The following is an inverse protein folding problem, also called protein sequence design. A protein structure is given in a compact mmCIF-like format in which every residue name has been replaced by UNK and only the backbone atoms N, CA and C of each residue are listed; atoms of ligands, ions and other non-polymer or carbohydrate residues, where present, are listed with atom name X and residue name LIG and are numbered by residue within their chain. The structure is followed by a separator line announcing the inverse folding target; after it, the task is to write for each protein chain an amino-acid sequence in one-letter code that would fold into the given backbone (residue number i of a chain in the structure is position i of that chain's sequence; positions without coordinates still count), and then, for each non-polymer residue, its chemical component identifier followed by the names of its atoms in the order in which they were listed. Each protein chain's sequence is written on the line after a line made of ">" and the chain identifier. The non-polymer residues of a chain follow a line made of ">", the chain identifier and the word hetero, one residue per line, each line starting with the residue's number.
data_IF_484660645574
#
_entry.id   IF_484660645574
#
_cell.length_a   1.000
_cell.length_b   1.000
_cell.length_c   1.000
_cell.angle_alpha   90.00
_cell.angle_beta   90.00
_cell.angle_gamma   90.00
#
_symmetry.space_group_name_H-M   'P 1'
#
loop_
_entity.id
_entity.type
_entity.pdbx_description
1 polymer ?
#
# COMPACT_ATOMS: atom_id res chain seq x y z
N UNK A 1 9.51 -0.45 28.40
CA UNK A 1 9.82 0.29 27.40
C UNK A 1 9.29 -0.70 26.14
N UNK A 2 8.11 -0.45 25.69
CA UNK A 2 8.22 -1.10 24.30
C UNK A 2 8.65 0.40 23.47
N UNK A 3 9.23 0.01 22.37
CA UNK A 3 10.22 0.70 21.51
C UNK A 3 8.70 0.93 20.47
N UNK A 4 8.48 2.28 20.20
CA UNK A 4 7.19 2.46 19.29
C UNK A 4 7.72 0.80 18.13
N UNK A 5 6.27 0.18 17.70
CA UNK A 5 7.21 -0.86 16.68
C UNK A 5 7.44 0.11 15.49
N UNK A 6 8.29 -0.23 14.80
CA UNK A 6 8.88 0.51 13.26
C UNK A 6 7.36 0.44 12.48
N UNK A 7 7.26 1.65 11.19
CA UNK A 7 5.96 1.04 11.09
C UNK A 7 6.19 -0.10 9.44
N UNK A 8 7.33 0.02 9.61
CA UNK A 8 7.59 -1.63 8.68
C UNK A 8 6.38 -2.92 9.45
N UNK A 9 6.93 -2.86 10.96
CA UNK A 9 6.39 -3.59 11.50
C UNK A 9 5.15 -3.95 11.81
N UNK A 10 4.49 -2.69 11.74
CA UNK A 10 2.89 -2.43 11.59
C UNK A 10 2.25 -2.81 10.37
N UNK A 11 2.82 -2.45 9.24
CA UNK A 11 2.77 -3.13 7.77
C UNK A 11 2.83 -4.70 7.86
N UNK A 12 3.50 -4.99 8.31
CA UNK A 12 3.78 -7.06 8.03
C UNK A 12 2.57 -7.16 8.61
N UNK A 13 2.35 -7.04 10.23
CA UNK A 13 1.45 -7.59 10.80
C UNK A 13 -0.02 -7.19 10.33
N UNK A 14 -0.35 -5.91 10.04
CA UNK A 14 -1.43 -5.93 9.30
C UNK A 14 -1.77 -6.59 8.07
N UNK A 15 -0.83 -7.05 7.45
CA UNK A 15 -0.97 -7.71 6.54
C UNK A 15 -1.50 -9.36 6.45
N UNK A 16 -0.24 -9.43 7.56
CA UNK A 16 -0.40 -10.75 8.04
C UNK A 16 -1.87 -11.03 8.82
N UNK A 17 -2.43 -10.47 9.50
CA UNK A 17 -4.12 -10.24 9.80
C UNK A 17 -5.10 -10.24 8.63
N UNK A 18 -5.19 -9.52 7.93
CA UNK A 18 -5.92 -9.29 6.76
C UNK A 18 -6.15 -10.48 5.65
N UNK A 19 -4.93 -11.38 5.51
CA UNK A 19 -4.54 -12.29 4.40
C UNK A 19 -5.48 -13.27 4.77
N UNK A 20 -6.26 -13.76 5.51
CA UNK A 20 -7.46 -14.73 5.60
C UNK A 20 -8.76 -13.96 5.20
N UNK A 21 -8.95 -12.85 5.09
CA UNK A 21 -9.69 -11.91 4.60
C UNK A 21 -9.97 -11.51 3.79
N UNK A 22 -8.91 -11.11 2.90
CA UNK A 22 -8.64 -10.75 1.37
C UNK A 22 -9.92 -11.96 0.46
N UNK A 23 -10.74 -12.09 0.65
CA UNK A 23 -11.63 -13.17 -0.41
C UNK A 23 -11.71 -12.52 -1.34
N UNK A 24 -11.11 -12.71 -2.65
CA UNK A 24 -10.97 -12.82 -4.11
C UNK A 24 -12.28 -11.27 -4.39
N UNK A 25 -12.28 -10.60 -4.86
CA UNK A 25 -12.34 -9.32 -5.57
C UNK A 25 -11.45 -9.57 -6.64
N UNK A 26 -11.98 -9.61 -7.71
CA UNK A 26 -11.08 -9.49 -8.63
C UNK A 26 -11.81 -8.02 -9.59
N UNK A 27 -10.61 -7.70 -10.70
CA UNK A 27 -11.23 -6.53 -11.09
C UNK A 27 -12.18 -5.15 -10.73
N UNK A 28 -11.34 -4.86 -9.42
CA UNK A 28 -11.48 -3.56 -8.98
C UNK A 28 -11.91 -2.39 -9.88
N UNK A 29 -13.10 -1.77 -10.37
CA UNK A 29 -13.31 -0.67 -11.22
C UNK A 29 -12.58 0.64 -10.96
N UNK A 30 -12.24 1.52 -12.04
CA UNK A 30 -11.26 2.37 -11.55
C UNK A 30 -11.42 3.52 -10.94
N UNK A 31 -13.30 3.54 -11.25
CA UNK A 31 -14.24 4.73 -10.77
C UNK A 31 -13.85 4.15 -8.83
N UNK A 32 -14.24 2.95 -8.74
CA UNK A 32 -13.94 2.97 -6.96
C UNK A 32 -12.44 2.91 -6.65
N UNK A 33 -11.37 2.79 -6.91
CA UNK A 33 -10.09 3.09 -7.01
C UNK A 33 -9.88 4.66 -6.78
N UNK A 34 -10.44 5.43 -7.70
CA UNK A 34 -10.26 6.81 -7.63
C UNK A 34 -10.96 7.29 -6.59
N UNK A 35 -11.93 6.99 -5.80
CA UNK A 35 -12.94 7.38 -5.31
C UNK A 35 -12.80 7.22 -3.74
N UNK A 36 -11.81 5.65 -3.92
CA UNK A 36 -11.17 5.75 -2.69
C UNK A 36 -9.80 6.15 -2.22
N UNK A 37 -9.01 6.43 -3.32
CA UNK A 37 -7.75 7.32 -3.00
C UNK A 37 -8.36 9.04 -3.00
N UNK A 38 -9.44 9.41 -3.54
CA UNK A 38 -10.03 10.38 -3.17
C UNK A 38 -10.50 10.81 -2.01
N UNK A 39 -11.09 9.96 -1.23
CA UNK A 39 -11.07 9.94 0.06
C UNK A 39 -10.23 10.08 1.20
N UNK A 40 -8.50 9.91 0.71
CA UNK A 40 -7.78 9.71 1.43
C UNK A 40 -7.08 11.21 1.16
N UNK A 41 -7.38 12.31 0.22
CA UNK A 41 -7.10 13.12 -0.77
C UNK A 41 -6.10 12.96 -1.65
N UNK A 42 -5.71 11.97 -2.03
CA UNK A 42 -5.22 11.77 -3.49
C UNK A 42 -6.27 12.06 -4.43
N UNK A 43 -5.43 12.13 -5.47
CA UNK A 43 -6.05 12.03 -7.03
C UNK A 43 -5.81 10.55 -7.74
N UNK A 44 -6.27 10.14 -8.76
CA UNK A 44 -5.47 8.68 -9.44
C UNK A 44 -5.53 9.35 -10.66
N UNK A 45 -4.45 9.40 -10.89
CA UNK A 45 -3.54 10.39 -12.46
C UNK A 45 -4.02 9.09 -13.68
N UNK A 46 -3.26 8.24 -12.98
CA UNK A 46 -3.22 6.89 -14.15
C UNK A 46 -3.77 5.63 -13.66
N UNK A 47 -4.73 5.30 -14.27
CA UNK A 47 -5.23 4.18 -14.07
C UNK A 47 -4.23 3.03 -13.56
N UNK A 48 -4.16 2.05 -12.37
CA UNK A 48 -3.76 1.46 -11.95
C UNK A 48 -4.79 -0.01 -12.22
N UNK A 49 -3.61 -0.60 -13.42
CA UNK A 49 -4.43 -2.40 -13.94
C UNK A 49 -3.93 -3.25 -12.67
N UNK A 50 -5.25 -3.97 -12.96
CA UNK A 50 -5.01 -5.48 -12.45
C UNK A 50 -4.92 -5.49 -10.69
N UNK A 51 -5.95 -4.32 -10.42
CA UNK A 51 -6.03 -4.13 -8.62
C UNK A 51 -7.20 -5.26 -8.63
N UNK A 52 -6.88 -6.20 -8.06
CA UNK A 52 -7.64 -7.47 -7.51
C UNK A 52 -8.56 -6.62 -6.40
N UNK A 53 -7.83 -6.13 -5.36
CA UNK A 53 -9.22 -5.57 -4.02
C UNK A 53 -8.31 -4.43 -4.15
N UNK A 54 -9.45 -3.77 -3.31
CA UNK A 54 -9.36 -2.05 -2.85
C UNK A 54 -10.18 -1.82 -1.74
N UNK A 55 -9.67 -1.82 -0.78
CA UNK A 55 -10.17 -1.16 0.59
C UNK A 55 -9.65 -0.29 1.36
N UNK A 56 -10.81 0.06 2.51
CA UNK A 56 -10.09 1.66 3.50
C UNK A 56 -9.81 0.38 4.57
N UNK A 57 -8.67 0.46 4.85
CA UNK A 57 -8.05 0.08 6.24
C UNK A 57 -7.46 1.33 7.21
N UNK A 58 -7.29 0.80 8.68
CA UNK A 58 -7.14 1.65 9.56
C UNK A 58 -5.90 1.43 10.20
N UNK A 59 -5.17 2.46 9.21
CA UNK A 59 -3.12 2.07 10.05
C UNK A 59 -3.02 2.65 11.19
N UNK A 60 -3.24 1.74 12.31
CA UNK A 60 -2.73 2.58 13.76
C UNK A 60 -3.81 3.86 14.01
N UNK A 61 -3.68 5.16 13.93
CA UNK A 61 -4.56 5.94 14.11
C UNK A 61 -5.26 6.72 12.97
N UNK A 62 -5.04 6.74 12.23
CA UNK A 62 -5.59 7.25 10.05
C UNK A 62 -6.02 6.32 9.65
N UNK A 63 -7.08 6.46 8.95
CA UNK A 63 -7.67 5.68 7.66
C UNK A 63 -6.52 5.77 6.79
N UNK A 64 -6.55 4.56 6.03
CA UNK A 64 -5.48 4.21 4.93
C UNK A 64 -6.84 3.34 3.64
N UNK A 65 -6.02 3.70 2.41
CA UNK A 65 -6.13 1.86 2.04
C UNK A 65 -5.40 1.15 1.53
N UNK A 66 -5.70 -0.17 1.29
CA UNK A 66 -5.55 -1.34 1.34
C UNK A 66 -5.58 -1.76 -0.40
N UNK A 67 -4.73 -1.46 -1.32
CA UNK A 67 -4.84 -2.17 -2.77
C UNK A 67 -4.46 -3.85 -2.31
N UNK A 68 -4.56 -4.76 -3.24
CA UNK A 68 -4.05 -5.67 -3.66
C UNK A 68 -3.82 -5.90 -5.23
N UNK A 69 -2.16 -5.49 -5.50
CA UNK A 69 -2.29 -6.00 -7.37
C UNK A 69 -1.92 -6.98 -7.46
N UNK A 70 -1.84 -7.83 -8.85
CA UNK A 70 -1.54 -8.89 -9.56
C UNK A 70 -0.27 -8.42 -9.75
N UNK A 71 0.82 -9.43 -9.28
CA UNK A 71 2.32 -9.04 -9.51
C UNK A 71 2.49 -9.96 -10.42
N UNK A 72 4.15 -10.50 -10.18
CA UNK A 72 4.22 -11.51 -11.57
C UNK A 72 4.91 -12.51 -10.59
N UNK A 73 5.52 -12.45 -9.86
CA UNK A 73 5.25 -13.64 -8.60
C UNK A 73 4.61 -14.17 -7.42
N UNK A 74 3.12 -12.84 -7.19
CA UNK A 74 2.34 -13.20 -6.19
C UNK A 74 1.40 -11.99 -6.19
N UNK A 75 0.21 -11.49 -5.33
CA UNK A 75 0.19 -10.37 -5.09
C UNK A 75 0.76 -9.35 -4.33
N UNK A 76 1.10 -8.17 -4.47
CA UNK A 76 1.34 -7.32 -4.24
C UNK A 76 0.41 -6.44 -3.66
N UNK A 77 0.61 -6.05 -2.16
CA UNK A 77 -0.09 -5.13 -1.28
C UNK A 77 0.42 -3.71 -1.31
N UNK A 78 -0.28 -2.82 -1.50
CA UNK A 78 0.16 -1.54 -1.65
C UNK A 78 -1.18 -0.89 -0.23
N UNK A 79 -0.30 -0.35 0.65
CA UNK A 79 -0.94 0.18 2.31
C UNK A 79 -0.61 1.85 1.26
N UNK A 80 -1.91 3.10 1.47
CA UNK A 80 -1.61 4.16 1.50
C UNK A 80 -1.97 4.41 2.88
N UNK A 81 -1.12 5.40 3.65
CA UNK A 81 -1.12 5.80 4.98
C UNK A 81 -1.11 6.89 5.02
N UNK A 82 -2.05 8.23 4.98
CA UNK A 82 -1.96 9.73 5.28
C UNK A 82 -1.94 9.49 6.57
N UNK A 83 -1.00 10.45 6.92
CA UNK A 83 -0.49 10.82 8.22
C UNK A 83 0.73 10.06 8.98
N UNK A 84 0.80 8.60 8.63
CA UNK A 84 1.81 8.32 8.55
C UNK A 84 3.02 8.61 7.75
N UNK A 85 3.25 9.89 8.53
CA UNK A 85 4.83 10.56 7.41
C UNK A 85 6.23 9.69 8.17
N UNK A 86 7.33 9.41 6.97
CA UNK A 86 8.88 9.10 7.04
C UNK A 86 9.51 10.04 6.49
N UNK A 87 10.39 10.11 7.04
CA UNK A 87 11.79 10.99 6.94
C UNK A 87 12.10 10.83 5.31
N UNK A 88 12.45 9.51 4.87
CA UNK A 88 13.40 9.25 3.75
C UNK A 88 12.45 7.80 3.22
N UNK A 89 12.43 7.51 2.34
CA UNK A 89 12.25 5.72 1.86
C UNK A 89 12.96 5.10 2.04
N UNK A 90 12.50 3.67 2.39
CA UNK A 90 13.50 2.78 3.18
C UNK A 90 12.39 1.23 2.20
N UNK A 91 13.62 0.42 2.68
CA UNK A 91 13.22 -1.04 1.98
C UNK A 91 13.38 -1.71 3.48
N UNK A 92 12.36 -2.60 3.47
CA UNK A 92 12.39 -3.52 4.58
C UNK A 92 11.90 -5.02 4.05
N UNK A 93 12.11 -6.11 4.75
CA UNK A 93 12.13 -7.54 4.27
C UNK A 93 11.90 -8.09 5.23
N UNK A 94 11.08 -9.45 5.27
CA UNK A 94 10.60 -10.61 6.64
C UNK A 94 10.99 -11.76 5.68
N UNK A 95 10.56 -13.20 6.42
CA UNK A 95 10.79 -14.44 5.96
C UNK A 95 9.91 -14.69 4.40
N UNK A 96 8.69 -14.31 4.16
CA UNK A 96 8.08 -14.17 3.13
C UNK A 96 7.79 -12.47 2.73
N UNK A 97 8.33 -11.90 2.59
CA UNK A 97 7.67 -10.56 1.70
C UNK A 97 8.54 -9.56 1.65
N UNK A 98 9.09 -8.88 0.41
CA UNK A 98 9.84 -8.00 0.44
C UNK A 98 8.86 -6.68 0.56
N UNK A 99 9.40 -5.45 0.64
CA UNK A 99 8.70 -4.31 0.86
C UNK A 99 9.47 -3.46 0.92
N UNK A 100 8.66 -2.07 0.40
CA UNK A 100 9.28 -0.57 0.06
C UNK A 100 8.24 0.72 1.07
N UNK A 101 9.04 1.34 1.55
CA UNK A 101 8.10 2.11 2.26
C UNK A 101 8.52 3.53 1.54
N UNK A 102 7.72 4.61 0.83
CA UNK A 102 7.73 5.76 -0.24
C UNK A 102 7.14 6.76 0.95
N UNK A 103 7.99 8.03 1.10
CA UNK A 103 7.12 9.27 1.40
C UNK A 103 5.93 9.69 0.56
N UNK A 104 5.02 9.99 0.76
CA UNK A 104 3.96 10.89 0.03
C UNK A 104 3.94 12.16 1.12
N UNK A 105 3.05 13.23 0.16
CA UNK A 105 2.93 14.40 0.64
C UNK A 105 1.97 13.59 1.59
N UNK A 106 2.03 14.60 3.03
CA UNK A 106 0.96 14.25 4.04
C UNK A 106 1.06 12.45 4.69
N UNK A 107 2.20 11.99 4.10
CA UNK A 107 2.21 10.52 4.65
C UNK A 107 3.06 9.41 4.03
N UNK A 108 2.67 7.97 4.21
CA UNK A 108 3.52 7.45 3.65
C UNK A 108 2.28 6.22 2.58
N UNK A 109 3.72 5.64 1.70
CA UNK A 109 3.26 4.53 1.19
C UNK A 109 3.64 3.42 1.28
N UNK A 110 3.34 2.38 1.74
CA UNK A 110 4.34 0.66 1.84
C UNK A 110 3.66 -0.19 0.65
N UNK A 111 4.98 -0.50 0.24
CA UNK A 111 4.15 -1.82 -0.97
C UNK A 111 5.17 -2.89 -0.75
N UNK A 112 4.50 -3.98 -0.60
CA UNK A 112 5.14 -4.93 -0.21
C UNK A 112 4.38 -6.65 -0.96
N UNK A 113 5.05 -7.33 -1.01
CA UNK A 113 5.07 -8.68 -2.12
C UNK A 113 5.75 -9.66 -1.59
N UNK A 114 5.47 -10.60 -2.85
CA UNK A 114 6.42 -12.05 -2.13
C UNK A 114 7.64 -11.47 -2.58
N UNK A 115 8.73 -12.85 -1.65
CA UNK A 115 9.69 -12.32 -2.18
C UNK A 115 10.22 -12.45 -3.78
N UNK A 116 11.51 -11.90 -4.03
CA UNK A 116 12.13 -11.36 -5.30
C UNK A 116 10.78 -10.23 -6.41
N UNK A 117 9.78 -10.15 -6.34
CA UNK A 117 9.05 -9.26 -6.67
C UNK A 117 9.53 -7.99 -6.81
N UNK A 118 9.60 -7.31 -8.01
CA UNK A 118 10.20 -6.27 -8.39
C UNK A 118 9.21 -5.08 -8.15
N UNK A 119 9.71 -4.96 -6.65
CA UNK A 119 9.23 -3.79 -5.96
C UNK A 119 9.23 -2.56 -5.98
N UNK A 120 10.31 -2.52 -6.12
CA UNK A 120 10.94 -1.15 -6.77
C UNK A 120 9.73 -0.53 -7.80
N UNK A 121 10.20 -1.45 -8.80
CA UNK A 121 8.98 -1.03 -10.10
C UNK A 121 7.57 -0.80 -9.85
N UNK A 122 7.06 -1.77 -8.32
CA UNK A 122 5.60 -1.53 -8.78
C UNK A 122 5.73 -0.04 -7.81
N UNK A 123 6.23 -0.15 -6.46
CA UNK A 123 6.21 1.10 -5.33
C UNK A 123 6.65 2.97 -6.60
N UNK A 124 7.04 2.62 -7.78
CA UNK A 124 7.39 3.54 -8.58
C UNK A 124 6.03 3.82 -9.12
N UNK A 125 5.72 2.77 -10.05
CA UNK A 125 4.42 2.74 -10.85
C UNK A 125 3.08 3.66 -9.98
N UNK A 126 3.27 2.60 -8.59
CA UNK A 126 2.06 3.25 -7.68
C UNK A 126 1.96 5.01 -7.34
N UNK A 127 3.25 5.05 -7.38
CA UNK A 127 3.96 6.83 -6.81
C UNK A 127 3.30 7.86 -7.77
N UNK A 128 4.02 7.34 -8.98
CA UNK A 128 3.18 8.31 -10.07
C UNK A 128 1.91 8.00 -10.64
N UNK A 129 1.01 7.30 -10.44
CA UNK A 129 -0.10 7.10 -10.72
C UNK A 129 -1.20 7.52 -9.77
N UNK A 130 -0.62 8.03 -8.47
CA UNK A 130 -1.60 9.09 -7.22
C UNK A 130 -1.08 10.45 -7.57
N UNK A 131 -1.44 11.50 -7.78
CA UNK A 131 -1.17 13.24 -6.82
C UNK A 131 -2.05 13.26 -5.86
N UNK A 132 -1.29 13.61 -4.55
CA UNK A 132 -1.23 13.92 -3.60
C UNK A 132 -2.25 15.21 -4.00
N UNK A 133 -2.95 15.72 -3.32
CA UNK A 133 -3.78 17.66 -3.37
C UNK A 133 -3.20 17.75 -2.06
N UNK A 134 -2.58 18.77 -1.87
CA UNK A 134 -2.27 19.80 -0.42
C UNK A 134 -3.20 20.58 -0.59
#
# INVERSE_FOLDING_TARGET
>A
PHAPQGLETTVLNHIQDELPHLHEVRDVPQQRLAKLIAQLGGELKTPLRHVNFAGKCQMRKYPGAHLVLAGERGPVTVLIMPGEEIPAGRRFHSERFDGELIPIDNGSVAVVGERNEDIDRIAHRVAQSIRWRI
#
